data_IF_186134475303
#
_entry.id   IF_186134475303
#
_cell.length_a   1.000
_cell.length_b   1.000
_cell.length_c   1.000
_cell.angle_alpha   90.00
_cell.angle_beta   90.00
_cell.angle_gamma   90.00
#
_symmetry.space_group_name_H-M   'P 1'
#
loop_
_entity.id
_entity.type
_entity.pdbx_description
1 polymer ?
#
# COMPACT_ATOMS: atom_id res chain seq x y z
N UNK A 1 2.41 15.58 5.82
CA UNK A 1 2.51 15.04 4.74
C UNK A 1 3.08 13.72 5.13
N UNK A 2 3.57 13.13 6.05
CA UNK A 2 3.37 11.79 6.58
C UNK A 2 1.73 11.23 7.33
N UNK A 3 0.95 11.64 6.81
CA UNK A 3 -0.53 11.93 7.91
C UNK A 3 -1.11 10.80 7.34
N UNK A 4 -0.84 10.38 5.47
CA UNK A 4 -0.99 9.51 4.60
C UNK A 4 -0.91 7.81 5.13
N UNK A 5 0.26 7.59 4.77
CA UNK A 5 0.74 6.15 5.39
C UNK A 5 0.81 5.88 6.69
N UNK A 6 -0.61 5.50 7.30
CA UNK A 6 -0.79 5.17 8.93
C UNK A 6 -2.39 4.22 8.83
N UNK A 7 -2.34 3.75 9.97
CA UNK A 7 -3.68 2.74 10.23
C UNK A 7 -4.90 3.95 9.92
N UNK A 8 -6.02 3.82 9.73
CA UNK A 8 -7.00 4.30 9.58
C UNK A 8 -7.24 5.17 8.48
N UNK A 9 -5.97 5.52 7.81
CA UNK A 9 -5.93 6.43 6.48
C UNK A 9 -6.60 5.66 5.56
N UNK A 10 -7.10 5.97 3.68
CA UNK A 10 -7.67 5.14 2.76
C UNK A 10 -6.28 4.89 1.67
N UNK A 11 -6.65 3.76 1.58
CA UNK A 11 -5.61 3.42 0.37
C UNK A 11 -5.59 4.31 -0.93
N UNK A 12 -6.53 5.22 -1.37
CA UNK A 12 -6.50 6.48 -2.05
C UNK A 12 -5.17 7.28 -1.66
N UNK A 13 -5.52 7.68 -0.07
CA UNK A 13 -4.92 8.76 0.48
C UNK A 13 -3.26 8.09 0.10
N UNK A 14 -3.10 6.64 0.40
CA UNK A 14 -1.61 5.97 0.25
C UNK A 14 -1.22 6.00 -0.88
N UNK A 15 -2.16 6.12 -1.89
CA UNK A 15 -1.72 5.88 -3.65
C UNK A 15 -0.98 7.59 -3.60
N UNK A 16 -1.36 8.75 -3.33
CA UNK A 16 -0.55 10.09 -2.99
C UNK A 16 0.42 9.81 -2.79
N UNK A 17 1.32 9.09 -2.20
CA UNK A 17 2.99 9.22 -1.65
C UNK A 17 3.46 7.93 -1.91
N UNK A 18 2.97 6.92 -2.14
CA UNK A 18 3.22 5.29 -2.84
C UNK A 18 2.69 4.82 -4.30
N UNK A 19 2.88 4.26 -4.67
CA UNK A 19 3.23 3.09 -5.54
C UNK A 19 3.31 1.82 -5.64
N UNK A 20 1.89 1.00 -6.89
CA UNK A 20 2.31 -0.15 -7.15
C UNK A 20 3.56 -0.60 -7.69
N UNK A 21 3.92 -1.84 -7.85
CA UNK A 21 4.72 -2.59 -8.42
C UNK A 21 4.66 -4.06 -8.38
N UNK A 22 5.25 -4.61 -8.78
CA UNK A 22 4.84 -5.43 -9.64
C UNK A 22 5.01 -6.62 -8.37
N UNK A 23 4.55 -8.24 -8.04
CA UNK A 23 4.64 -9.22 -7.17
C UNK A 23 3.04 -9.70 -6.50
N UNK A 24 2.96 -10.29 -5.48
CA UNK A 24 1.84 -10.45 -4.72
C UNK A 24 1.26 -9.66 -4.36
N UNK A 25 -0.41 -9.62 -4.91
CA UNK A 25 -1.12 -8.38 -4.36
C UNK A 25 -2.72 -9.37 -3.84
N UNK A 26 -3.37 -8.88 -3.02
CA UNK A 26 -4.98 -8.99 -2.49
C UNK A 26 -5.13 -7.80 -2.55
N UNK A 27 -6.89 -7.31 -2.26
CA UNK A 27 -7.57 -6.40 -1.89
C UNK A 27 -6.85 -6.19 0.01
N UNK A 28 -6.33 -7.71 0.68
CA UNK A 28 -6.39 -7.13 1.97
C UNK A 28 -4.72 -6.97 2.19
N UNK A 29 -4.02 -7.49 1.35
CA UNK A 29 -2.51 -7.07 1.29
C UNK A 29 -1.79 -6.76 0.23
N UNK A 30 -0.89 -6.04 0.36
CA UNK A 30 0.20 -5.04 -0.60
C UNK A 30 1.14 -4.67 -0.53
N UNK A 31 2.11 -5.31 -1.04
CA UNK A 31 3.56 -4.32 -1.13
C UNK A 31 3.70 -3.31 -1.87
N UNK A 32 3.98 -1.48 -1.14
CA UNK A 32 4.07 -1.07 -1.72
C UNK A 32 5.36 -0.03 -2.13
N UNK A 33 5.78 0.56 -2.90
CA UNK A 33 7.05 1.14 -3.27
C UNK A 33 6.33 2.48 -3.21
N UNK A 34 7.50 3.56 -2.91
CA UNK A 34 8.01 4.55 -2.67
C UNK A 34 7.77 5.94 -4.10
N UNK A 35 7.21 6.64 -4.05
CA UNK A 35 7.09 7.28 -5.55
C UNK A 35 8.95 7.71 -6.10
N UNK A 36 9.31 8.34 -4.80
CA UNK A 36 10.25 8.73 -5.20
C UNK A 36 11.64 8.06 -4.85
N UNK A 37 11.70 7.09 -4.59
CA UNK A 37 12.44 5.83 -4.22
C UNK A 37 12.09 4.60 -4.30
N UNK A 38 12.24 3.57 -5.47
CA UNK A 38 11.20 2.10 -5.61
C UNK A 38 11.89 1.50 -4.81
N UNK A 39 13.12 1.83 -4.21
CA UNK A 39 14.07 0.84 -3.11
C UNK A 39 13.27 0.70 -2.07
N UNK A 40 12.56 1.67 -1.65
CA UNK A 40 11.76 1.65 -0.20
C UNK A 40 10.62 0.77 -0.54
N UNK A 41 10.50 -0.03 0.18
CA UNK A 41 8.94 -0.75 0.47
C UNK A 41 8.49 -0.89 1.58
N UNK A 42 6.86 -0.84 1.50
CA UNK A 42 6.21 -1.08 2.61
C UNK A 42 5.44 -2.26 2.70
N UNK A 43 5.01 -3.33 3.58
CA UNK A 43 3.82 -4.07 3.19
C UNK A 43 2.48 -3.62 4.11
N UNK A 44 1.34 -3.26 3.49
CA UNK A 44 0.16 -2.85 4.30
C UNK A 44 -0.72 -3.94 4.12
N UNK A 45 -1.48 -3.67 5.08
CA UNK A 45 -2.93 -4.43 5.24
C UNK A 45 -3.97 -3.96 5.38
N UNK A 46 -4.85 -4.31 4.67
CA UNK A 46 -6.33 -3.20 4.92
C UNK A 46 -7.58 -4.12 5.29
N UNK A 47 -8.44 -3.26 5.35
CA UNK A 47 -9.85 -3.53 5.80
C UNK A 47 -11.02 -3.26 4.74
N UNK A 48 -11.55 -4.03 4.12
CA UNK A 48 -12.39 -3.66 3.17
C UNK A 48 -13.41 -3.06 3.02
N UNK A 49 -13.81 -1.42 2.39
CA UNK A 49 -14.69 -0.63 2.44
C UNK A 49 -16.26 -1.32 1.98
N UNK A 50 -16.19 -2.28 1.86
CA UNK A 50 -17.60 -2.95 1.65
C UNK A 50 -17.22 -4.72 0.81
N UNK A 51 -18.25 -5.08 0.25
CA UNK A 51 -17.99 -6.45 0.21
C UNK A 51 -17.24 -6.45 -1.39
N UNK A 52 -16.88 -8.02 -1.44
CA UNK A 52 -16.20 -8.36 -3.19
C UNK A 52 -14.30 -8.50 -2.76
N UNK A 53 -13.58 -8.72 -3.72
CA UNK A 53 -12.57 -8.84 -3.60
C UNK A 53 -11.10 -8.37 -4.44
N UNK A 54 -12.06 -7.07 -5.11
CA UNK A 54 -11.35 -6.16 -5.80
C UNK A 54 -10.62 -5.20 -5.01
N UNK A 55 -9.48 -4.61 -5.59
CA UNK A 55 -8.96 -3.47 -4.36
C UNK A 55 -9.79 -2.23 -4.92
N UNK A 56 -10.21 -1.55 -3.41
CA UNK A 56 -10.90 -0.23 -3.77
C UNK A 56 -10.21 1.03 -3.17
N UNK A 57 -10.62 1.81 -3.62
CA UNK A 57 -9.63 3.49 -3.20
C UNK A 57 -10.06 3.63 -1.46
N UNK A 58 -11.47 3.61 -0.81
CA UNK A 58 -11.71 3.28 0.25
C UNK A 58 -11.02 2.76 1.16
N UNK A 59 -10.81 1.34 0.81
CA UNK A 59 -10.34 0.32 1.95
C UNK A 59 -9.26 1.30 2.78
N UNK A 60 -9.41 1.01 4.33
CA UNK A 60 -8.81 1.43 4.85
C UNK A 60 -7.65 0.62 5.17
N UNK A 61 -6.27 1.71 5.50
CA UNK A 61 -5.26 0.66 6.08
C UNK A 61 -5.25 0.19 7.38
N UNK A 62 -5.05 -1.24 7.91
CA UNK A 62 -4.72 -1.44 9.23
C UNK A 62 -3.43 -1.47 10.39
N UNK A 63 -2.43 -1.57 9.06
CA UNK A 63 -1.45 -1.96 9.62
C UNK A 63 -0.17 -1.39 8.42
N UNK A 64 0.81 -1.06 8.69
CA UNK A 64 2.08 -0.71 8.21
C UNK A 64 3.06 -1.26 8.34
N UNK A 65 4.14 -2.12 7.68
CA UNK A 65 5.20 -2.92 7.94
C UNK A 65 6.76 -1.33 8.71
N UNK A 66 7.14 -1.83 9.30
CA UNK A 66 8.70 -0.85 9.29
C UNK A 66 9.33 -0.72 7.82
N UNK A 67 9.62 0.37 6.57
CA UNK A 67 10.47 0.53 5.74
C UNK A 67 11.39 -0.16 5.42
N UNK A 68 11.27 -0.94 4.38
CA UNK A 68 12.54 -1.65 3.91
C UNK A 68 13.23 -1.76 2.15
N UNK A 69 14.23 -2.24 2.71
CA UNK A 69 14.73 -2.39 1.07
C UNK A 69 14.64 -3.27 0.70
N UNK A 70 14.71 -3.56 -0.88
CA UNK A 70 14.24 -4.99 -1.62
C UNK A 70 14.71 -3.71 -3.16
N UNK A 71 15.07 -4.85 -4.21
CA UNK A 71 15.21 -4.60 -5.81
C UNK A 71 14.09 -3.99 -5.90
N UNK A 72 13.96 -3.24 -7.33
CA UNK A 72 12.75 -2.82 -7.68
C UNK A 72 12.16 -4.46 -8.41
N UNK A 73 11.15 -4.76 -8.52
CA UNK A 73 10.48 -5.76 -9.05
C UNK A 73 9.68 -5.16 -10.17
N UNK A 74 10.79 -5.44 -11.34
CA UNK A 74 9.77 -5.34 -12.87
C UNK A 74 9.05 -6.41 -13.17
N UNK A 75 7.69 -6.01 -13.99
CA UNK A 75 6.94 -7.03 -14.37
C UNK A 75 7.50 -7.10 -16.18
#
# INVERSE_FOLDING_TARGET
>A
MFSLIRPGATRGELLEVLRTEGGESTRFWRTYVYKECPYIKVDVEFKAAGEGTLENERDVIMKVSKPFLEWSILD
#
